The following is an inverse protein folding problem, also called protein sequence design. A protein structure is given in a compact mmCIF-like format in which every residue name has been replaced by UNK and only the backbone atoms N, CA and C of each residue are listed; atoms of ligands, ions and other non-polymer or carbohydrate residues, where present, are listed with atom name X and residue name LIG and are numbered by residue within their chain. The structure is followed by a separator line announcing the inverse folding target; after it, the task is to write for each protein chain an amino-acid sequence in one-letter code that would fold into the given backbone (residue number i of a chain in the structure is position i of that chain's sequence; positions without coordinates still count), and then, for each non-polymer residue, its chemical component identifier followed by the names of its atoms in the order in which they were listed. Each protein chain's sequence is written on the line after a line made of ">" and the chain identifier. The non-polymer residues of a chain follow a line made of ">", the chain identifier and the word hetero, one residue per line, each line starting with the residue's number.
data_IF_031549016864
#
_entry.id   IF_031549016864
#
_cell.length_a   1.000
_cell.length_b   1.000
_cell.length_c   1.000
_cell.angle_alpha   90.00
_cell.angle_beta   90.00
_cell.angle_gamma   90.00
#
_symmetry.space_group_name_H-M   'P 1'
#
loop_
_entity.id
_entity.type
_entity.pdbx_description
1 polymer ?
#
# COMPACT_ATOMS: atom_id res chain seq x y z
N UNK A 1 -15.50 -2.68 11.28
CA UNK A 1 -15.51 -1.96 12.45
C UNK A 1 -15.20 -0.40 12.52
N UNK A 2 -13.89 -0.32 11.89
CA UNK A 2 -12.96 1.03 11.69
C UNK A 2 -13.79 2.09 10.47
N UNK A 3 -14.72 1.36 10.01
CA UNK A 3 -15.14 1.92 8.70
C UNK A 3 -16.27 2.96 8.56
N UNK A 4 -15.45 4.29 8.29
CA UNK A 4 -16.43 5.81 8.63
C UNK A 4 -16.61 6.29 9.47
N UNK A 5 -15.34 5.59 10.81
CA UNK A 5 -14.93 6.84 11.88
C UNK A 5 -13.90 7.65 11.78
N UNK A 6 -13.78 8.60 12.08
CA UNK A 6 -12.62 9.76 12.23
C UNK A 6 -11.94 8.38 13.48
N UNK A 7 -10.07 8.36 12.77
CA UNK A 7 -9.50 7.81 14.36
C UNK A 7 -9.60 8.40 15.61
N UNK A 8 -10.13 9.66 16.11
CA UNK A 8 -10.23 10.29 17.03
C UNK A 8 -11.91 9.11 17.81
N UNK A 9 -12.89 9.05 17.07
CA UNK A 9 -13.86 8.19 17.25
C UNK A 9 -13.74 7.19 17.46
N UNK A 10 -12.44 6.15 16.67
CA UNK A 10 -12.69 5.03 16.57
C UNK A 10 -11.44 4.74 17.72
N UNK A 11 -11.03 5.73 18.81
CA UNK A 11 -10.43 5.34 19.76
C UNK A 11 -11.39 5.89 20.96
N UNK A 12 -11.98 6.41 20.71
CA UNK A 12 -13.27 6.57 22.20
C UNK A 12 -14.24 5.41 22.44
N UNK A 13 -14.45 5.08 21.12
CA UNK A 13 -15.20 3.73 21.00
C UNK A 13 -14.44 2.30 21.19
N UNK A 14 -13.56 2.09 20.68
CA UNK A 14 -12.71 1.12 20.55
C UNK A 14 -11.32 1.10 20.80
N UNK A 15 -10.97 1.86 22.32
CA UNK A 15 -9.81 2.37 22.57
C UNK A 15 -8.39 1.20 22.61
N UNK A 16 -8.97 -0.42 23.13
CA UNK A 16 -8.05 -1.42 23.16
C UNK A 16 -7.62 -1.87 21.55
N UNK A 17 -8.46 -2.03 20.97
CA UNK A 17 -8.83 -2.25 19.45
C UNK A 17 -7.61 -1.55 18.21
N UNK A 18 -7.76 0.12 18.90
CA UNK A 18 -6.90 0.92 18.34
C UNK A 18 -5.54 0.88 18.64
N UNK A 19 -5.04 0.39 20.06
CA UNK A 19 -4.13 -0.09 20.80
C UNK A 19 -3.42 -1.28 20.00
N UNK A 20 -4.05 -2.33 20.12
CA UNK A 20 -3.70 -3.52 19.43
C UNK A 20 -2.75 -3.38 17.54
N UNK A 21 -3.87 -2.07 16.96
CA UNK A 21 -3.47 -1.39 16.01
C UNK A 21 -2.35 -0.87 15.56
N UNK A 22 -1.87 0.15 16.29
CA UNK A 22 -0.73 0.47 16.57
C UNK A 22 0.29 -0.50 16.63
N UNK A 23 0.26 -1.21 18.11
CA UNK A 23 1.61 -2.10 18.42
C UNK A 23 1.24 -3.03 16.74
N UNK A 24 0.82 -3.49 15.96
CA UNK A 24 1.16 -4.48 15.86
C UNK A 24 1.30 -3.50 14.20
N UNK A 25 0.47 -2.39 13.73
CA UNK A 25 0.57 -2.01 12.34
C UNK A 25 -0.08 -2.81 11.40
N UNK A 26 -1.33 -3.94 11.82
CA UNK A 26 -1.51 -5.07 10.98
C UNK A 26 -3.01 -4.80 10.83
N UNK A 27 -3.99 -4.27 10.20
CA UNK A 27 -5.36 -4.19 9.94
C UNK A 27 -5.99 -5.63 10.64
N UNK A 28 -5.35 -6.81 10.37
CA UNK A 28 -6.00 -7.85 11.32
C UNK A 28 -5.89 -7.68 12.43
N UNK A 29 -5.38 -6.89 13.62
CA UNK A 29 -5.43 -6.82 14.62
C UNK A 29 -7.31 -5.79 15.32
N UNK A 30 -7.74 -5.82 13.93
CA UNK A 30 -9.32 -4.92 13.66
C UNK A 30 -9.89 -5.82 13.69
N UNK A 31 -11.40 -6.55 14.20
CA UNK A 31 -12.29 -7.53 14.23
C UNK A 31 -12.85 -7.31 12.01
N UNK A 32 -12.84 -8.16 11.82
CA UNK A 32 -13.37 -8.30 10.31
C UNK A 32 -12.22 -7.47 9.22
N UNK A 33 -11.47 -6.83 10.23
CA UNK A 33 -9.94 -6.58 9.00
C UNK A 33 -9.13 -7.63 8.38
N UNK A 34 -8.68 -7.06 6.86
CA UNK A 34 -7.45 -7.86 5.85
C UNK A 34 -6.26 -8.03 6.89
N UNK A 35 -5.69 -8.62 6.71
CA UNK A 35 -4.41 -8.81 7.62
C UNK A 35 -3.74 -8.37 6.62
N UNK A 36 -2.56 -7.97 7.14
CA UNK A 36 -1.30 -7.63 6.57
C UNK A 36 -0.85 -8.90 5.50
N UNK A 37 -0.90 -10.40 5.84
CA UNK A 37 -1.06 -11.16 5.30
C UNK A 37 -1.58 -11.84 3.90
N UNK A 38 -3.05 -11.33 4.19
CA UNK A 38 -4.02 -11.76 2.95
C UNK A 38 -4.17 -10.29 1.71
N UNK A 39 -3.48 -9.46 2.60
CA UNK A 39 -3.41 -8.59 1.92
C UNK A 39 -2.07 -8.42 0.50
N UNK A 40 -1.11 -9.12 0.99
CA UNK A 40 0.08 -9.17 -0.03
C UNK A 40 -0.14 -10.50 -0.37
N UNK A 41 -0.73 -11.44 -0.15
CA UNK A 41 -1.18 -12.68 -0.95
C UNK A 41 -2.54 -12.30 -2.02
N UNK A 42 -3.03 -11.26 -1.91
CA UNK A 42 -4.03 -10.85 -2.80
C UNK A 42 -3.30 -9.69 -3.75
N UNK A 43 -2.51 -9.28 -3.00
CA UNK A 43 -1.20 -8.39 -4.40
C UNK A 43 -0.20 -8.94 -5.22
N UNK A 44 0.16 -10.51 -4.31
CA UNK A 44 0.75 -11.60 -5.41
C UNK A 44 0.02 -11.77 -6.50
N UNK A 45 -1.50 -12.44 -6.05
CA UNK A 45 -2.17 -12.50 -7.34
C UNK A 45 -2.86 -11.88 -7.90
N UNK A 46 -2.44 -10.51 -7.94
CA UNK A 46 -3.12 -9.86 -8.68
C UNK A 46 -1.79 -9.25 -10.10
N UNK A 47 -0.44 -9.33 -9.77
CA UNK A 47 0.62 -8.93 -10.08
C UNK A 47 0.52 -10.30 -11.10
N UNK A 48 0.82 -11.40 -10.66
CA UNK A 48 0.78 -12.59 -11.66
C UNK A 48 -0.55 -12.29 -12.70
N UNK A 49 -1.94 -12.19 -12.19
CA UNK A 49 -2.55 -11.85 -13.13
C UNK A 49 -2.40 -11.19 -14.11
N UNK A 50 -1.95 -9.73 -13.75
CA UNK A 50 -1.63 -8.93 -14.75
C UNK A 50 -0.67 -9.16 -16.10
N UNK A 51 0.80 -10.03 -14.88
CA UNK A 51 1.34 -10.38 -16.22
C UNK A 51 0.88 -12.04 -16.98
N UNK A 52 0.09 -12.59 -17.23
CA UNK A 52 -1.05 -13.47 -17.61
C UNK A 52 -2.37 -12.71 -18.64
N UNK A 53 -2.32 -11.64 -18.29
CA UNK A 53 -3.26 -11.26 -19.56
C UNK A 53 -2.71 -10.35 -20.22
N UNK A 54 -1.41 -9.60 -19.94
CA UNK A 54 -0.66 -8.78 -20.80
C UNK A 54 0.25 -9.18 -21.50
N UNK A 55 0.33 -8.54 -22.76
CA UNK A 55 1.89 -9.04 -23.59
C UNK A 55 3.33 -7.92 -22.92
N UNK A 56 4.19 -8.67 -22.73
CA UNK A 56 5.58 -7.70 -22.46
C UNK A 56 5.62 -6.62 -23.22
N UNK A 57 5.92 -5.28 -22.12
CA UNK A 57 6.06 -4.05 -22.90
C UNK A 57 4.44 -3.38 -23.02
N UNK A 58 3.58 -3.87 -22.65
CA UNK A 58 2.43 -2.93 -21.83
C UNK A 58 2.58 -2.10 -21.09
N UNK A 59 1.91 -1.53 -21.41
CA UNK A 59 1.50 0.02 -20.47
C UNK A 59 0.19 0.15 -19.52
N UNK A 60 0.24 0.00 -18.20
CA UNK A 60 -1.02 -0.16 -17.64
C UNK A 60 -1.13 0.78 -16.15
N UNK A 61 -2.34 1.42 -16.53
CA UNK A 61 -2.57 2.38 -15.53
C UNK A 61 -3.51 1.62 -14.47
N UNK A 62 -3.21 1.44 -13.26
CA UNK A 62 -3.67 1.33 -12.55
C UNK A 62 -4.00 2.54 -11.00
N UNK A 63 -5.34 2.65 -10.53
CA UNK A 63 -5.75 3.00 -9.53
C UNK A 63 -6.65 2.27 -8.46
N UNK A 64 -5.41 2.75 -7.44
CA UNK A 64 -5.61 1.67 -5.75
C UNK A 64 -5.71 2.74 -4.80
N UNK A 65 -5.31 1.69 -3.62
CA UNK A 65 -5.39 2.58 -1.88
C UNK A 65 -3.89 2.08 -1.90
N UNK A 66 -3.59 3.43 -0.74
CA UNK A 66 -2.15 3.14 -0.30
C UNK A 66 -1.70 1.79 0.38
N UNK A 67 -2.31 1.73 0.63
CA UNK A 67 -2.27 0.11 1.47
C UNK A 67 -1.88 -0.79 0.73
N UNK A 68 -2.60 -1.16 -1.06
CA UNK A 68 -2.69 -2.40 -1.61
C UNK A 68 -1.17 -1.70 -2.53
N UNK A 69 -1.39 -0.34 -2.76
CA UNK A 69 -0.20 0.02 -3.54
C UNK A 69 1.33 -0.01 -2.99
N UNK A 70 1.49 0.35 -1.67
CA UNK A 70 2.52 -0.05 -0.92
C UNK A 70 2.64 -2.10 -0.78
N UNK A 71 2.31 -2.79 -0.85
CA UNK A 71 2.05 -4.00 -0.95
C UNK A 71 2.30 -4.55 -2.25
N UNK A 72 2.13 -3.93 -3.41
CA UNK A 72 2.52 -4.10 -4.44
C UNK A 72 3.29 -4.16 -5.21
N UNK A 73 4.04 -2.68 -4.45
CA UNK A 73 5.55 -1.95 -4.67
C UNK A 73 6.92 -3.00 -4.12
N UNK A 74 6.32 -3.28 -2.75
CA UNK A 74 7.39 -4.00 -2.03
C UNK A 74 7.76 -5.34 -2.38
N UNK A 75 6.26 -6.09 -3.36
CA UNK A 75 6.82 -7.51 -4.05
C UNK A 75 7.74 -6.65 -5.50
N UNK A 76 7.44 -6.39 -5.97
CA UNK A 76 7.70 -5.79 -7.19
C UNK A 76 9.48 -5.75 -6.58
N UNK A 77 9.93 -4.69 -5.62
CA UNK A 77 11.36 -4.65 -5.13
C UNK A 77 11.82 -5.76 -4.50
N UNK A 78 11.32 -6.85 -4.38
CA UNK A 78 11.09 -8.31 -3.77
C UNK A 78 11.49 -8.20 -2.08
N UNK A 79 11.39 -7.27 -1.69
CA UNK A 79 10.70 -6.92 -0.40
C UNK A 79 9.91 -7.70 0.58
N UNK A 80 10.22 -9.00 1.65
CA UNK A 80 9.56 -10.05 2.17
C UNK A 80 8.66 -8.87 3.03
N UNK A 81 7.83 -10.10 3.68
CA UNK A 81 6.34 -9.89 4.68
C UNK A 81 7.05 -9.27 5.57
N UNK A 82 8.16 -9.64 6.29
CA UNK A 82 8.48 -9.48 7.86
C UNK A 82 9.34 -8.51 7.51
N UNK A 83 9.60 -7.58 6.61
CA UNK A 83 10.63 -6.54 6.22
C UNK A 83 9.70 -5.20 7.30
N UNK A 84 10.13 -4.24 7.92
CA UNK A 84 10.45 -3.13 8.58
C UNK A 84 10.25 -1.80 7.36
N UNK A 85 9.79 -2.17 6.31
CA UNK A 85 10.23 -1.27 5.36
C UNK A 85 8.48 -0.01 5.56
N UNK A 86 8.53 1.37 5.23
CA UNK A 86 7.28 1.73 5.03
C UNK A 86 7.45 2.65 3.69
N UNK A 87 6.51 2.09 2.75
CA UNK A 87 6.84 2.86 1.18
C UNK A 87 5.42 4.03 1.46
N UNK A 88 5.74 4.98 1.92
CA UNK A 88 5.31 6.22 1.71
C UNK A 88 4.08 6.02 0.16
N UNK A 89 2.76 6.55 0.16
CA UNK A 89 1.81 6.72 -0.55
C UNK A 89 1.31 7.70 -0.39
N UNK A 90 1.77 8.97 -1.28
CA UNK A 90 0.51 10.07 -1.01
C UNK A 90 -0.66 10.12 -1.33
N UNK A 91 -1.64 10.50 -1.86
CA UNK A 91 -3.01 10.80 -2.09
C UNK A 91 -2.44 11.11 -3.87
N UNK A 92 -3.00 10.44 -4.69
CA UNK A 92 -3.02 10.73 -6.38
C UNK A 92 -1.50 10.79 -6.73
N UNK A 93 -0.48 10.23 -6.03
CA UNK A 93 0.92 10.06 -6.17
C UNK A 93 0.88 9.09 -7.38
N UNK A 94 2.36 9.51 -8.21
CA UNK A 94 2.42 8.48 -9.19
C UNK A 94 3.27 7.03 -9.08
N UNK A 95 3.21 5.92 -9.26
CA UNK A 95 4.22 4.64 -9.31
C UNK A 95 4.46 4.28 -10.37
N UNK A 96 5.95 4.06 -11.01
CA UNK A 96 6.19 3.06 -11.95
C UNK A 96 6.63 1.92 -11.50
N UNK A 97 6.64 0.88 -11.41
CA UNK A 97 7.31 -0.70 -11.79
C UNK A 97 6.53 -1.43 -12.76
N UNK A 98 7.32 -2.54 -13.12
CA UNK A 98 7.20 -3.61 -14.23
C UNK A 98 7.86 -4.40 -13.76
N UNK A 99 8.17 -5.88 -14.71
CA UNK A 99 8.50 -7.17 -14.74
C UNK A 99 8.58 -6.86 -16.35
N UNK A 100 10.16 -6.93 -16.45
CA UNK A 100 10.26 -7.75 -18.47
C UNK A 100 11.28 -8.92 -17.83
N UNK A 101 10.89 -10.08 -18.80
CA UNK A 101 11.45 -11.16 -18.33
C UNK A 101 11.69 -11.43 -16.93
N UNK A 102 12.58 -12.03 -16.42
CA UNK A 102 13.10 -12.40 -15.01
C UNK A 102 13.60 -11.18 -13.99
N UNK A 103 13.55 -9.92 -14.73
CA UNK A 103 13.95 -8.76 -14.12
C UNK A 103 12.54 -7.86 -13.45
N UNK A 104 13.10 -7.63 -12.27
CA UNK A 104 11.84 -6.22 -11.85
C UNK A 104 12.36 -5.00 -11.82
N UNK A 105 11.56 -3.97 -12.25
CA UNK A 105 11.61 -2.82 -12.16
C UNK A 105 11.05 -1.65 -11.09
N UNK A 106 11.80 -0.72 -10.53
CA UNK A 106 10.80 0.69 -9.91
C UNK A 106 11.68 1.48 -10.10
N UNK A 107 10.84 2.21 -11.39
CA UNK A 107 11.23 3.13 -12.13
C UNK A 107 11.39 4.64 -10.93
N UNK A 108 10.21 5.05 -10.48
CA UNK A 108 10.19 5.81 -9.26
C UNK A 108 8.76 5.42 -8.43
N UNK A 109 8.89 5.91 -7.08
CA UNK A 109 7.54 5.70 -6.54
C UNK A 109 7.43 7.26 -5.51
N UNK A 110 5.84 7.37 -5.27
CA UNK A 110 5.29 8.16 -4.81
C UNK A 110 6.11 9.94 -5.58
N UNK A 111 5.21 9.50 -6.98
CA UNK A 111 5.68 11.00 -7.41
C UNK A 111 4.53 12.42 -7.12
N UNK A 112 4.95 12.86 -6.53
CA UNK A 112 3.54 14.37 -6.44
C UNK A 112 3.97 15.40 -7.25
N UNK A 113 5.06 15.33 -7.67
CA UNK A 113 5.21 16.71 -8.27
C UNK A 113 4.06 17.26 -9.60
N UNK A 114 3.06 16.94 -9.71
CA UNK A 114 2.18 17.38 -10.44
C UNK A 114 0.91 18.20 -9.29
N UNK A 115 1.10 18.05 -8.13
CA UNK A 115 0.22 18.22 -6.94
C UNK A 115 0.47 19.27 -6.53
N UNK A 116 0.00 20.53 -6.25
CA UNK A 116 0.31 21.94 -5.43
C UNK A 116 0.21 21.38 -4.13
N UNK A 117 1.19 22.33 -3.49
CA UNK A 117 1.69 21.76 -1.98
C UNK A 117 0.15 21.38 -0.93
N UNK A 118 -0.59 22.32 -1.27
CA UNK A 118 -1.72 22.26 -0.88
C UNK A 118 -2.62 20.92 -0.49
N UNK A 119 -1.94 20.03 -1.55
CA UNK A 119 -2.59 18.75 -1.81
C UNK A 119 -1.96 17.43 -1.03
N UNK A 120 -0.65 17.91 -0.30
CA UNK A 120 0.12 17.19 0.46
C UNK A 120 -0.08 16.36 1.46
N UNK A 121 0.14 15.47 2.02
CA UNK A 121 -0.50 15.15 3.29
C UNK A 121 0.75 14.51 4.36
N UNK A 122 0.99 16.34 5.01
CA UNK A 122 1.87 16.27 5.59
C UNK A 122 2.42 14.95 6.75
N UNK A 123 1.28 14.01 7.48
CA UNK A 123 1.18 13.08 8.63
C UNK A 123 2.17 12.16 8.22
N UNK A 124 3.12 11.54 6.88
CA UNK A 124 3.85 10.81 6.97
C UNK A 124 5.22 11.10 6.45
N UNK A 125 5.69 12.09 6.77
CA UNK A 125 7.25 12.66 6.69
C UNK A 125 7.68 11.98 7.32
N UNK A 126 8.98 11.03 7.06
CA UNK A 126 10.12 10.45 7.56
C UNK A 126 10.78 11.36 8.54
N UNK A 127 11.43 11.54 9.51
CA UNK A 127 12.43 12.05 10.40
C UNK A 127 13.38 12.36 9.55
#
# INVERSE_FOLDING_TARGET
>A
MFSGLTWTEAQSRHPEICQAFKAARDWGAVPEGESKSLLWQRAERFIEHLRQQHAEGSLLLIVSHGGFIRAALSILAGIQASEKLFVCIDNTSLSLAGIKGERRYIRYINDTRHLQTCDYQPEFAPL
#
